data_IF_414747212022
#
_entry.id   IF_414747212022
#
_cell.length_a   1.000
_cell.length_b   1.000
_cell.length_c   1.000
_cell.angle_alpha   90.00
_cell.angle_beta   90.00
_cell.angle_gamma   90.00
#
_symmetry.space_group_name_H-M   'P 1'
#
loop_
_entity.id
_entity.type
_entity.pdbx_description
1 polymer ?
#
# COMPACT_ATOMS: atom_id res chain seq x y z
N UNK A 1 2.36 -9.80 28.76
CA UNK A 1 4.01 -9.52 29.89
C UNK A 1 5.18 -10.30 30.03
N UNK A 2 4.99 -11.77 30.18
CA UNK A 2 6.30 -12.87 29.98
C UNK A 2 7.02 -12.70 28.72
N UNK A 3 6.80 -12.26 27.68
CA UNK A 3 7.40 -12.14 26.78
C UNK A 3 7.83 -11.50 26.78
N UNK A 4 7.46 -9.26 27.00
CA UNK A 4 8.19 -8.45 27.74
C UNK A 4 9.23 -8.41 28.27
N UNK A 5 9.08 -9.64 29.11
CA UNK A 5 9.99 -9.20 31.00
C UNK A 5 11.13 -10.70 30.27
N UNK A 6 10.77 -11.47 29.24
CA UNK A 6 11.44 -12.23 28.92
C UNK A 6 12.90 -11.40 27.91
N UNK A 7 12.19 -10.52 26.96
CA UNK A 7 13.06 -9.52 26.01
C UNK A 7 14.01 -8.66 27.21
N UNK A 8 13.28 -8.20 27.73
CA UNK A 8 14.46 -7.27 28.60
C UNK A 8 14.81 -7.89 29.49
N UNK A 9 14.94 -8.80 29.85
CA UNK A 9 15.80 -9.99 30.93
C UNK A 9 17.51 -10.23 30.02
N UNK A 10 16.60 -10.65 28.51
CA UNK A 10 17.86 -10.87 27.58
C UNK A 10 19.00 -9.73 27.31
N UNK A 11 18.08 -8.48 27.45
CA UNK A 11 18.66 -7.21 26.49
C UNK A 11 19.82 -6.62 27.99
N UNK A 12 19.12 -7.20 29.27
CA UNK A 12 20.11 -6.83 30.53
C UNK A 12 21.33 -7.32 30.74
N UNK A 13 20.98 -9.33 29.96
CA UNK A 13 22.25 -10.13 30.31
C UNK A 13 23.12 -9.82 28.91
N UNK A 14 23.43 -8.50 28.37
CA UNK A 14 24.31 -8.22 27.23
C UNK A 14 23.40 -9.08 25.98
N UNK A 15 22.24 -9.28 25.70
CA UNK A 15 22.13 -9.60 24.61
C UNK A 15 22.85 -10.91 23.81
N UNK A 16 22.95 -11.92 24.76
CA UNK A 16 24.21 -13.32 24.55
C UNK A 16 23.42 -13.42 23.50
N UNK A 17 23.84 -14.22 21.88
CA UNK A 17 23.86 -14.87 20.72
C UNK A 17 23.23 -16.23 21.52
N UNK A 18 21.61 -16.72 21.25
CA UNK A 18 21.38 -18.04 20.88
C UNK A 18 22.28 -18.78 20.62
N UNK A 19 22.17 -20.36 20.91
CA UNK A 19 22.21 -21.44 20.35
C UNK A 19 22.36 -21.86 18.93
N UNK A 20 23.40 -21.57 17.86
CA UNK A 20 22.81 -21.52 16.50
C UNK A 20 22.53 -22.79 15.99
N UNK A 21 22.45 -23.85 16.89
CA UNK A 21 21.53 -25.21 16.04
C UNK A 21 19.92 -24.95 16.76
N UNK A 22 19.43 -23.41 17.50
CA UNK A 22 17.96 -23.34 17.66
C UNK A 22 17.24 -22.64 16.84
N UNK A 23 18.07 -22.17 15.76
CA UNK A 23 18.38 -20.94 14.43
C UNK A 23 17.02 -21.77 13.76
N UNK A 24 15.92 -21.03 13.85
CA UNK A 24 14.71 -21.65 12.55
C UNK A 24 15.69 -21.28 11.12
N UNK A 25 15.21 -22.44 9.95
CA UNK A 25 15.51 -22.25 8.53
C UNK A 25 15.48 -20.81 8.29
N UNK A 26 16.01 -20.43 7.73
CA UNK A 26 16.45 -19.22 6.74
C UNK A 26 14.95 -19.19 6.09
N UNK A 27 13.88 -18.24 6.30
CA UNK A 27 13.00 -17.96 5.82
C UNK A 27 13.14 -17.95 3.94
N UNK A 28 12.54 -18.63 3.27
CA UNK A 28 11.91 -18.19 2.19
C UNK A 28 11.68 -17.54 1.71
N UNK A 29 11.59 -16.22 0.88
CA UNK A 29 10.94 -15.42 0.55
C UNK A 29 10.62 -14.96 -1.01
N UNK A 30 9.61 -14.67 -1.77
CA UNK A 30 8.81 -14.73 -2.78
C UNK A 30 10.12 -14.08 -3.71
N UNK A 31 10.09 -14.43 -4.85
CA UNK A 31 11.02 -13.56 -5.66
C UNK A 31 10.31 -11.86 -5.97
N UNK A 32 11.89 -11.68 -6.25
CA UNK A 32 11.36 -9.98 -6.42
C UNK A 32 10.74 -9.40 -7.64
N UNK A 33 9.85 -8.59 -7.87
CA UNK A 33 9.21 -8.16 -9.46
C UNK A 33 8.32 -9.35 -9.53
N UNK A 34 7.82 -10.13 -9.01
CA UNK A 34 6.44 -11.18 -9.46
C UNK A 34 5.58 -10.99 -8.37
N UNK A 35 3.83 -10.91 -9.11
CA UNK A 35 2.83 -10.90 -8.84
C UNK A 35 2.66 -11.95 -7.44
N UNK A 36 2.75 -11.86 -6.57
CA UNK A 36 2.32 -13.09 -5.03
C UNK A 36 1.32 -14.05 -5.65
N UNK A 37 0.24 -13.06 -5.49
CA UNK A 37 -1.31 -13.50 -5.90
C UNK A 37 -1.46 -14.26 -7.25
N UNK A 38 -0.29 -14.33 -8.07
CA UNK A 38 -0.46 -14.75 -8.96
C UNK A 38 -0.39 -16.65 -8.86
N UNK A 39 0.28 -16.82 -8.38
CA UNK A 39 0.14 -18.49 -7.60
C UNK A 39 -1.00 -18.68 -7.40
N UNK A 40 -2.05 -18.26 -7.16
CA UNK A 40 -3.01 -18.75 -6.73
C UNK A 40 -4.19 -18.18 -7.70
N UNK A 41 -4.09 -17.15 -7.88
CA UNK A 41 -5.52 -16.49 -9.23
C UNK A 41 -4.76 -15.72 -10.61
N UNK A 42 -3.50 -16.70 -10.79
CA UNK A 42 -3.20 -16.49 -12.02
C UNK A 42 -2.84 -14.51 -12.28
N UNK A 43 -2.09 -14.32 -13.61
CA UNK A 43 -1.82 -13.34 -13.96
C UNK A 43 -3.23 -12.03 -13.24
N UNK A 44 -2.68 -10.72 -13.19
CA UNK A 44 -3.94 -10.00 -12.78
C UNK A 44 -4.36 -9.58 -13.97
N UNK A 45 -5.71 -9.59 -13.83
CA UNK A 45 -6.68 -8.92 -14.94
C UNK A 45 -6.53 -7.69 -15.92
N UNK A 46 -6.14 -7.02 -14.36
CA UNK A 46 -5.95 -5.48 -14.83
C UNK A 46 -4.59 -4.97 -14.37
N UNK A 47 -3.18 -4.19 -15.28
CA UNK A 47 -2.81 -3.70 -14.46
C UNK A 47 -2.14 -2.38 -14.65
N UNK A 48 -2.36 -1.48 -13.83
CA UNK A 48 -1.96 0.10 -13.82
C UNK A 48 -0.71 0.45 -13.04
N UNK A 49 0.10 0.91 -14.05
CA UNK A 49 1.80 1.56 -13.68
C UNK A 49 1.71 3.09 -13.32
N UNK A 50 2.81 3.70 -12.59
CA UNK A 50 2.80 4.51 -12.39
C UNK A 50 3.79 5.37 -13.67
N UNK A 51 3.56 6.44 -13.80
CA UNK A 51 4.68 7.30 -15.06
C UNK A 51 6.06 6.66 -14.21
N UNK A 52 6.81 6.88 -15.29
CA UNK A 52 8.36 6.84 -14.86
C UNK A 52 8.63 7.73 -14.21
N UNK A 53 9.81 7.61 -13.29
CA UNK A 53 10.71 8.29 -12.62
C UNK A 53 12.16 7.98 -11.93
N UNK A 54 13.22 8.64 -12.09
CA UNK A 54 14.97 8.42 -12.08
C UNK A 54 14.72 8.65 -10.52
N UNK A 55 15.01 7.07 -10.07
CA UNK A 55 15.37 6.98 -8.70
C UNK A 55 17.04 7.46 -8.64
N UNK A 56 17.50 8.47 -7.77
CA UNK A 56 18.90 8.43 -7.65
C UNK A 56 19.44 8.21 -7.09
N UNK A 57 20.67 7.64 -6.81
CA UNK A 57 21.61 6.64 -6.06
C UNK A 57 21.19 7.09 -4.58
N UNK A 58 21.55 8.43 -4.59
CA UNK A 58 21.67 9.18 -2.90
C UNK A 58 21.17 10.60 -2.75
N UNK A 59 20.81 10.63 -1.90
CA UNK A 59 19.87 11.88 -1.28
C UNK A 59 19.24 11.76 -0.02
N UNK A 60 18.38 13.05 0.11
CA UNK A 60 17.46 12.54 1.03
C UNK A 60 16.03 11.43 0.78
N UNK A 61 15.13 11.02 1.53
CA UNK A 61 13.79 10.44 1.31
C UNK A 61 13.16 11.57 0.21
N UNK A 62 12.41 10.82 -0.72
CA UNK A 62 11.98 11.34 -1.87
C UNK A 62 10.19 10.97 -2.25
N UNK A 63 9.64 11.55 -2.44
CA UNK A 63 8.39 11.28 -2.79
C UNK A 63 7.89 11.70 -4.71
N UNK A 64 7.20 10.69 -5.03
CA UNK A 64 6.94 10.88 -6.42
C UNK A 64 5.26 11.14 -6.09
N UNK A 65 4.97 11.47 -6.73
CA UNK A 65 3.27 11.89 -7.10
C UNK A 65 2.50 12.04 -8.12
N UNK A 66 2.52 11.14 -9.20
CA UNK A 66 2.03 10.99 -10.75
C UNK A 66 0.27 10.82 -10.36
N UNK A 67 -0.14 11.24 -11.45
CA UNK A 67 -1.44 10.75 -11.71
C UNK A 67 -1.27 10.11 -13.08
N UNK A 68 -2.07 8.94 -13.40
CA UNK A 68 -2.27 8.38 -14.17
C UNK A 68 -3.74 7.58 -14.65
N UNK A 69 -3.92 7.77 -16.05
CA UNK A 69 -5.18 6.71 -16.81
C UNK A 69 -5.14 5.76 -16.17
N UNK A 70 -6.07 5.53 -15.17
CA UNK A 70 -6.44 3.95 -15.08
C UNK A 70 -6.43 2.65 -16.32
N UNK A 71 -7.23 3.13 -17.41
CA UNK A 71 -7.39 2.37 -18.03
C UNK A 71 -8.80 1.38 -18.00
N UNK A 72 -9.54 1.43 -17.14
CA UNK A 72 -10.95 0.92 -17.00
C UNK A 72 -12.13 1.77 -17.01
N UNK A 73 -12.26 0.71 -18.50
CA UNK A 73 -13.20 1.26 -19.05
C UNK A 73 -14.98 0.81 -18.38
N UNK A 74 -14.92 -0.08 -17.65
CA UNK A 74 -16.47 -0.47 -17.09
C UNK A 74 -15.95 -0.31 -15.62
N UNK A 75 -16.96 -0.61 -14.99
CA UNK A 75 -17.18 -0.56 -13.34
C UNK A 75 -17.13 -2.12 -13.49
N UNK A 76 -16.00 -2.13 -11.87
CA UNK A 76 -16.17 -3.73 -11.58
C UNK A 76 -15.66 -3.96 -10.12
N UNK A 77 -16.33 -4.96 -9.72
CA UNK A 77 -15.78 -5.38 -8.27
C UNK A 77 -14.21 -5.93 -8.15
N UNK A 78 -13.32 -4.96 -7.86
CA UNK A 78 -12.28 -5.94 -7.19
C UNK A 78 -12.09 -7.51 -6.13
N UNK A 79 -11.58 -8.27 -6.65
CA UNK A 79 -11.29 -9.60 -5.40
C UNK A 79 -10.21 -9.24 -5.42
N UNK A 80 -9.24 -9.02 -5.24
CA UNK A 80 -8.07 -8.79 -5.10
C UNK A 80 -7.00 -7.94 -5.73
N UNK A 81 -5.88 -7.30 -4.81
CA UNK A 81 -5.20 -6.24 -5.15
C UNK A 81 -4.03 -6.60 -4.87
N UNK A 82 -3.12 -6.47 -5.48
CA UNK A 82 -1.32 -6.05 -5.13
C UNK A 82 -0.81 -5.21 -5.70
N UNK A 83 0.15 -4.43 -4.83
CA UNK A 83 0.82 -3.33 -5.59
C UNK A 83 2.83 -3.67 -5.00
N UNK A 84 3.09 -3.47 -6.93
CA UNK A 84 4.77 -4.07 -6.81
C UNK A 84 5.42 -2.95 -7.63
N UNK A 85 6.44 -2.60 -6.50
CA UNK A 85 7.70 -2.07 -6.82
C UNK A 85 8.01 -2.81 -8.27
N UNK A 86 9.18 -2.05 -9.10
CA UNK A 86 10.52 -3.01 -9.81
C UNK A 86 11.40 -3.81 -9.36
N UNK A 87 11.62 -4.79 -9.89
CA UNK A 87 12.82 -5.97 -9.17
C UNK A 87 14.05 -4.69 -9.36
N UNK A 88 13.98 -3.63 -9.85
CA UNK A 88 15.31 -2.99 -9.89
C UNK A 88 15.02 -1.90 -8.97
N UNK A 89 14.32 -1.18 -8.27
CA UNK A 89 13.90 -0.17 -7.44
C UNK A 89 13.63 -0.68 -6.38
N UNK A 90 13.12 -2.25 -5.79
CA UNK A 90 12.78 -2.89 -4.60
C UNK A 90 13.81 -2.26 -3.48
N UNK A 91 14.58 -2.42 -3.89
CA UNK A 91 15.33 -1.78 -2.50
C UNK A 91 14.99 -0.28 -2.00
N UNK A 92 15.06 0.71 -2.70
CA UNK A 92 14.74 2.11 -2.30
C UNK A 92 13.19 2.40 -2.65
N UNK A 93 12.29 1.90 -3.10
CA UNK A 93 10.89 1.78 -2.54
C UNK A 93 10.50 1.54 -1.28
N UNK A 94 10.64 2.62 -0.41
CA UNK A 94 10.09 2.29 1.03
C UNK A 94 8.63 1.90 0.82
N UNK A 95 7.56 2.66 0.80
CA UNK A 95 5.94 2.42 0.83
C UNK A 95 5.51 3.12 -0.15
N UNK A 96 4.44 2.72 -1.07
CA UNK A 96 3.63 3.37 -2.62
C UNK A 96 2.47 3.57 -1.92
N UNK A 97 1.43 4.45 -2.09
CA UNK A 97 -0.02 4.62 -1.82
C UNK A 97 -0.98 4.94 -3.35
N UNK A 98 -1.91 4.38 -3.21
CA UNK A 98 -2.42 4.84 -4.81
C UNK A 98 -3.85 4.98 -4.41
N UNK A 99 -4.76 5.86 -4.85
CA UNK A 99 -6.02 6.15 -4.86
C UNK A 99 -6.87 6.45 -6.37
N UNK A 100 -7.83 5.69 -6.49
CA UNK A 100 -8.75 6.01 -7.84
C UNK A 100 -9.18 7.93 -7.69
N UNK A 101 -9.36 8.44 -8.66
CA UNK A 101 -9.97 9.65 -8.70
C UNK A 101 -10.45 9.57 -9.58
N UNK A 102 -11.78 10.49 -9.59
CA UNK A 102 -12.79 10.37 -10.68
C UNK A 102 -13.56 11.59 -10.94
N UNK A 103 -14.14 12.31 -12.20
CA UNK A 103 -14.85 13.28 -11.62
C UNK A 103 -15.97 13.79 -11.53
N UNK A 104 -15.48 15.09 -10.48
CA UNK A 104 -17.61 15.44 -9.86
C UNK A 104 -18.22 16.01 -11.04
N UNK A 105 -19.26 16.40 -10.66
CA UNK A 105 -20.11 17.19 -11.70
C UNK A 105 -19.78 18.52 -12.76
N UNK A 106 -18.15 19.12 -11.67
CA UNK A 106 -18.15 19.92 -12.74
C UNK A 106 -16.82 19.64 -13.45
N UNK A 107 -16.48 18.50 -13.78
CA UNK A 107 -15.57 17.92 -14.01
C UNK A 107 -13.97 18.06 -13.78
N UNK A 108 -14.37 17.99 -12.35
CA UNK A 108 -12.80 18.32 -11.24
C UNK A 108 -12.63 16.98 -11.32
N UNK A 109 -10.83 16.53 -11.29
CA UNK A 109 -10.80 15.20 -10.93
C UNK A 109 -10.85 15.72 -9.19
N UNK A 110 -11.43 14.37 -8.46
CA UNK A 110 -11.54 14.27 -7.26
C UNK A 110 -10.99 13.08 -6.49
N UNK A 111 -10.85 12.79 -5.41
CA UNK A 111 -10.51 11.48 -4.48
C UNK A 111 -11.88 10.78 -4.83
N UNK A 112 -12.14 9.15 -5.42
CA UNK A 112 -12.69 8.41 -4.97
C UNK A 112 -12.69 7.03 -4.91
N UNK A 113 -11.53 7.26 -3.36
CA UNK A 113 -11.31 6.06 -2.49
C UNK A 113 -9.77 5.14 -2.38
N UNK A 114 -9.46 4.68 -1.97
CA UNK A 114 -8.21 4.07 -2.04
C UNK A 114 -8.24 2.90 -2.74
N UNK A 115 -7.33 2.92 -3.66
CA UNK A 115 -6.97 1.77 -4.49
C UNK A 115 -5.93 0.67 -3.58
N UNK A 116 -4.83 0.80 -2.98
CA UNK A 116 -4.07 0.23 -3.01
C UNK A 116 -2.67 0.91 -2.03
N UNK A 117 -1.44 0.13 -1.59
CA UNK A 117 -0.29 0.36 -0.54
C UNK A 117 0.55 -0.74 -0.66
N UNK A 118 1.75 -0.20 -0.71
CA UNK A 118 2.92 -1.08 -0.69
C UNK A 118 3.24 -0.90 0.65
N UNK A 119 3.94 -1.54 1.37
CA UNK A 119 5.45 -1.31 2.44
C UNK A 119 5.76 -2.80 1.98
N UNK A 120 7.27 -2.12 2.70
CA UNK A 120 8.36 -3.44 2.31
C UNK A 120 8.05 -4.17 3.08
N UNK A 121 7.60 -5.86 2.86
CA UNK A 121 6.99 -7.10 3.18
C UNK A 121 5.68 -7.18 3.11
N UNK A 122 4.51 -6.40 2.96
CA UNK A 122 3.41 -6.61 2.22
C UNK A 122 3.20 -6.94 1.40
N UNK A 123 1.78 -7.90 1.60
CA UNK A 123 1.56 -9.23 0.44
C UNK A 123 0.43 -7.96 -0.09
N UNK A 124 -0.18 -8.63 -1.54
CA UNK A 124 -1.64 -8.47 -1.33
C UNK A 124 -2.73 -8.34 -0.92
N UNK A 125 -4.05 -7.53 -1.20
CA UNK A 125 -5.01 -7.33 0.10
C UNK A 125 -6.13 -8.43 -1.22
N UNK A 126 -6.97 -9.35 -0.50
CA UNK A 126 -8.20 -9.94 -0.71
C UNK A 126 -9.23 -9.00 -0.38
N UNK A 127 -10.17 -8.79 -1.16
CA UNK A 127 -11.55 -8.32 -0.77
C UNK A 127 -12.60 -9.46 0.31
N UNK A 128 -13.15 -9.44 1.17
CA UNK A 128 -14.03 -9.82 1.71
C UNK A 128 -14.59 -10.50 0.99
N UNK A 129 -15.14 -11.63 0.76
CA UNK A 129 -16.41 -12.37 0.29
C UNK A 129 -17.57 -11.56 0.50
N UNK A 130 -18.63 -11.30 -0.49
CA UNK A 130 -19.50 -10.70 -0.74
C UNK A 130 -19.53 -9.15 -0.11
N UNK A 131 -18.36 -8.29 -0.42
CA UNK A 131 -17.96 -7.05 -0.44
C UNK A 131 -17.52 -6.65 -2.06
N UNK A 132 -17.85 -5.81 -2.18
CA UNK A 132 -17.32 -5.29 -3.31
C UNK A 132 -16.50 -3.75 -2.94
N UNK A 133 -14.99 -3.96 -3.89
CA UNK A 133 -14.40 -2.80 -3.78
C UNK A 133 -14.58 -2.16 -5.24
N UNK A 134 -15.00 -1.24 -5.62
CA UNK A 134 -15.43 -0.26 -6.35
C UNK A 134 -13.99 -0.23 -7.42
N UNK A 135 -13.96 -0.68 -8.82
CA UNK A 135 -13.18 -0.10 -9.96
C UNK A 135 -14.35 1.26 -10.65
N UNK A 136 -13.73 1.41 -10.84
CA UNK A 136 -14.64 3.19 -10.89
C UNK A 136 -13.98 3.24 -12.54
N UNK A 137 -15.09 3.06 -13.60
CA UNK A 137 -14.94 3.35 -14.88
C UNK A 137 -14.37 4.91 -15.23
N UNK A 138 -14.01 5.01 -16.23
CA UNK A 138 -12.86 6.15 -17.05
C UNK A 138 -12.50 7.17 -15.51
N UNK A 139 -11.84 6.48 -14.86
CA UNK A 139 -10.93 7.04 -13.61
C UNK A 139 -9.35 7.24 -13.92
N UNK A 140 -8.62 7.69 -12.88
CA UNK A 140 -7.61 7.99 -13.16
C UNK A 140 -6.99 7.36 -11.70
N UNK A 141 -6.09 7.32 -11.60
CA UNK A 141 -5.07 6.59 -10.21
C UNK A 141 -4.14 7.74 -10.01
N UNK A 142 -4.22 8.25 -8.94
CA UNK A 142 -3.11 9.22 -7.48
C UNK A 142 -2.23 8.35 -7.28
N UNK A 143 -1.18 8.67 -7.08
CA UNK A 143 0.01 7.80 -6.41
C UNK A 143 0.57 8.82 -5.17
N UNK A 144 1.03 8.26 -4.39
CA UNK A 144 2.44 8.59 -3.59
C UNK A 144 3.65 7.83 -3.03
N UNK A 145 4.45 7.74 -3.75
CA UNK A 145 5.78 6.87 -4.05
C UNK A 145 6.63 7.66 -3.15
N UNK A 146 7.11 7.20 -2.02
CA UNK A 146 8.04 7.21 -1.36
C UNK A 146 9.18 6.08 -1.35
N UNK A 147 10.20 6.81 -1.88
CA UNK A 147 12.12 6.54 -1.88
C UNK A 147 12.71 6.39 -1.25
N UNK A 148 13.62 5.72 -0.41
CA UNK A 148 14.27 5.84 0.05
C UNK A 148 16.02 5.78 -0.60
N UNK A 149 16.64 6.52 -1.22
CA UNK A 149 17.87 6.18 -1.92
C UNK A 149 18.70 5.39 -0.96
N UNK A 150 19.60 3.70 -1.82
CA UNK A 150 19.95 3.17 -0.94
C UNK A 150 21.28 2.62 -2.09
N UNK A 151 21.82 3.63 -2.45
CA UNK A 151 23.06 3.90 -3.18
C UNK A 151 23.42 3.31 -4.63
N UNK A 152 22.01 3.41 -4.99
CA UNK A 152 22.08 2.79 -6.71
C UNK A 152 21.07 3.78 -7.36
N UNK A 153 21.76 4.25 -8.45
CA UNK A 153 20.31 4.57 -9.24
C UNK A 153 19.48 3.59 -9.81
N UNK A 154 18.65 3.99 -10.34
CA UNK A 154 17.32 3.57 -11.47
C UNK A 154 16.66 3.97 -12.12
N UNK A 155 16.77 4.02 -13.49
CA UNK A 155 16.35 5.23 -14.10
C UNK A 155 14.66 4.26 -14.68
N UNK A 156 13.97 5.31 -15.41
CA UNK A 156 12.85 4.93 -15.56
C UNK A 156 11.73 4.08 -14.58
N UNK A 157 11.70 4.10 -12.89
CA UNK A 157 11.06 2.97 -12.13
C UNK A 157 9.69 3.35 -12.49
N UNK A 158 9.23 2.55 -12.60
CA UNK A 158 7.50 2.51 -12.24
C UNK A 158 7.15 1.45 -11.07
N UNK A 159 5.86 1.78 -10.27
CA UNK A 159 5.86 1.20 -9.31
C UNK A 159 3.96 0.39 -9.90
N UNK A 160 3.92 -1.02 -10.11
CA UNK A 160 2.51 -1.07 -10.73
C UNK A 160 1.53 -1.82 -9.74
N UNK A 161 0.60 -1.31 -9.91
CA UNK A 161 -0.80 -1.92 -9.48
C UNK A 161 -1.48 -3.25 -10.03
N UNK A 162 -1.54 -4.29 -9.69
CA UNK A 162 -2.42 -5.37 -10.10
C UNK A 162 -3.62 -5.67 -9.78
N UNK A 163 -4.61 -6.17 -10.17
CA UNK A 163 -5.95 -6.13 -9.83
C UNK A 163 -6.93 -7.32 -10.72
N UNK A 164 -6.98 -8.19 -9.74
CA UNK A 164 -8.32 -8.98 -9.85
C UNK A 164 -9.29 -9.01 -9.80
N UNK A 165 -10.57 -9.05 -10.71
CA UNK A 165 -12.14 -8.76 -10.59
C UNK A 165 -12.48 -9.88 -10.38
N UNK A 166 -13.75 -9.98 -9.73
CA UNK A 166 -14.93 -10.86 -9.32
C UNK A 166 -15.61 -10.83 -10.60
N UNK A 167 -15.51 -12.57 -11.07
CA UNK A 167 -16.09 -13.00 -12.10
C UNK A 167 -17.74 -12.60 -12.59
N UNK A 168 -18.50 -12.27 -11.48
CA UNK A 168 -19.94 -11.58 -11.15
C UNK A 168 -19.92 -10.04 -12.04
N UNK A 169 -20.62 -9.86 -12.76
CA UNK A 169 -21.25 -8.21 -13.08
C UNK A 169 -21.39 -7.68 -12.06
N UNK A 170 -20.92 -6.10 -12.24
CA UNK A 170 -21.04 -5.26 -10.72
C UNK A 170 -22.53 -5.14 -10.59
N UNK A 171 -23.34 -5.73 -9.46
CA UNK A 171 -24.25 -5.27 -9.01
C UNK A 171 -24.66 -4.01 -8.25
N UNK A 172 -24.74 -2.62 -8.08
CA UNK A 172 -24.74 -2.05 -6.91
C UNK A 172 -25.57 -1.94 -5.91
N UNK A 173 -26.72 -2.79 -6.53
CA UNK A 173 -27.46 -3.27 -5.24
C UNK A 173 -27.30 -4.03 -4.14
N UNK A 174 -26.66 -5.25 -4.64
CA UNK A 174 -26.24 -6.20 -3.79
C UNK A 174 -24.72 -5.78 -3.46
N UNK A 175 -24.05 -5.04 -3.70
CA UNK A 175 -22.40 -4.18 -3.39
C UNK A 175 -22.33 -3.71 -1.99
N UNK A 176 -21.80 -4.68 -1.19
CA UNK A 176 -21.49 -3.50 0.25
C UNK A 176 -20.35 -2.77 -0.19
N UNK A 177 -20.46 -1.33 -0.45
CA UNK A 177 -18.99 -0.87 -0.62
C UNK A 177 -18.41 -0.97 0.58
N UNK A 178 -16.92 -1.33 0.10
CA UNK A 178 -15.52 -1.24 0.84
C UNK A 178 -14.95 -0.26 0.73
N UNK A 179 -15.68 0.63 1.66
CA UNK A 179 -15.07 1.95 2.02
C UNK A 179 -14.06 1.88 2.64
N UNK A 180 -12.09 2.21 2.63
CA UNK A 180 -11.51 3.13 3.53
C UNK A 180 -11.01 4.39 3.89
N UNK A 181 -12.05 4.74 4.54
CA UNK A 181 -11.18 6.18 4.84
C UNK A 181 -10.89 6.63 6.03
N UNK A 182 -9.46 7.39 6.11
CA UNK A 182 -9.03 7.68 7.45
C UNK A 182 -9.22 8.88 7.92
N UNK A 183 -9.93 8.67 8.66
CA UNK A 183 -10.51 10.41 9.45
C UNK A 183 -10.09 10.35 10.79
N UNK A 184 -9.24 11.76 10.83
CA UNK A 184 -8.36 12.40 11.71
C UNK A 184 -9.80 13.09 12.85
N UNK A 185 -9.76 12.28 14.03
CA UNK A 185 -11.45 12.66 14.97
C UNK A 185 -11.26 14.05 15.37
N UNK A 186 -10.10 15.10 15.12
CA UNK A 186 -9.97 16.26 16.17
C UNK A 186 -9.38 17.07 14.52
N UNK A 187 -10.01 16.75 13.57
CA UNK A 187 -9.74 17.75 12.14
C UNK A 187 -8.15 17.81 12.19
N UNK A 188 -7.86 16.72 12.30
CA UNK A 188 -6.38 17.47 11.80
C UNK A 188 -5.35 18.53 12.21
N UNK A 189 -5.29 18.94 13.16
CA UNK A 189 -4.65 19.78 13.75
C UNK A 189 -3.03 19.64 13.50
N UNK A 190 -2.19 20.33 14.13
CA UNK A 190 -0.77 20.40 14.00
C UNK A 190 -0.29 20.49 15.38
N UNK A 191 -0.23 18.96 15.95
CA UNK A 191 0.01 18.78 17.19
C UNK A 191 1.75 18.69 17.83
N UNK A 192 1.51 19.56 18.94
CA UNK A 192 3.11 20.10 19.49
C UNK A 192 2.96 19.24 20.99
N UNK A 193 3.64 18.38 20.82
CA UNK A 193 4.07 17.04 21.86
C UNK A 193 5.39 17.98 22.52
N UNK A 194 5.33 18.32 23.59
CA UNK A 194 6.76 19.08 24.38
C UNK A 194 7.85 17.78 24.88
N UNK A 195 8.89 17.84 24.79
CA UNK A 195 10.11 17.21 25.35
C UNK A 195 8.64 16.46 26.75
N UNK A 196 8.94 15.13 27.02
CA UNK A 196 8.77 14.59 28.30
C UNK A 196 7.08 14.91 28.83
N UNK A 197 6.36 15.48 28.18
CA UNK A 197 5.18 15.71 27.97
C UNK A 197 3.96 14.51 26.89
N UNK A 198 2.83 14.54 27.16
CA UNK A 198 1.80 14.27 27.10
C UNK A 198 0.62 15.17 26.51
N UNK A 199 0.16 14.42 24.81
CA UNK A 199 -1.32 15.10 24.48
C UNK A 199 -2.32 14.12 24.38
N UNK A 200 -3.20 14.08 24.83
CA UNK A 200 -4.69 13.69 24.84
C UNK A 200 -5.73 14.58 23.72
N UNK A 201 -6.08 13.78 22.65
CA UNK A 201 -7.12 14.25 21.76
C UNK A 201 -8.48 13.56 21.92
N UNK A 202 -9.84 13.88 21.39
CA UNK A 202 -10.63 13.39 21.34
C UNK A 202 -11.61 14.14 20.26
N UNK A 203 -12.45 12.96 19.27
CA UNK A 203 -12.77 13.69 18.31
C UNK A 203 -14.22 12.26 17.97
N UNK A 204 -15.57 13.06 17.29
CA UNK A 204 -16.23 12.08 16.75
C UNK A 204 -16.26 12.21 15.65
N UNK A 205 -16.64 11.16 15.09
CA UNK A 205 -17.08 10.54 13.52
C UNK A 205 -18.47 9.86 13.16
N UNK A 206 -19.42 10.32 12.67
CA UNK A 206 -21.17 9.96 12.11
C UNK A 206 -20.87 9.49 10.95
N UNK A 207 -21.02 8.08 11.12
CA UNK A 207 -21.39 7.07 9.55
C UNK A 207 -22.96 7.10 8.96
#
# INVERSE_FOLDING_TARGET
QEDIDTVVAWVNAGAPLGNPEDLPPAREYPPVGEWRLAEELGPPDHVIKSSAWDVPANGQDLWWEPEVDSGITQERCIKAIETLPSASAHGSTHHANSHFLTQDEFGNWVPAGRLSEYAYGKLGEYVPEGACRKAPANSKVGWSIHYYPDGKAVADDQVSVGIWYQDEEFDEEAAYPQDLTLYFLDGGGDYMIPPHGTLATEGFHSF
#
